data_IF_211848901946
#
_entry.id   IF_211848901946
#
_cell.length_a   1.000
_cell.length_b   1.000
_cell.length_c   1.000
_cell.angle_alpha   90.00
_cell.angle_beta   90.00
_cell.angle_gamma   90.00
#
_symmetry.space_group_name_H-M   'P 1'
#
loop_
_entity.id
_entity.type
_entity.pdbx_description
1 polymer ?
#
# COMPACT_ATOMS: atom_id res chain seq x y z
N UNK A 1 50.85 -19.20 -59.53
CA UNK A 1 50.48 -19.61 -58.70
C UNK A 1 49.14 -18.59 -57.97
N UNK A 2 48.05 -18.84 -57.92
CA UNK A 2 46.73 -18.39 -57.86
C UNK A 2 46.77 -17.81 -55.74
N UNK A 3 46.67 -16.74 -55.77
CA UNK A 3 46.89 -16.32 -54.68
C UNK A 3 45.36 -15.75 -54.27
N UNK A 4 44.30 -16.78 -53.22
CA UNK A 4 43.00 -16.27 -52.60
C UNK A 4 43.53 -15.37 -51.76
N UNK A 5 42.82 -13.75 -51.80
CA UNK A 5 42.83 -13.13 -50.90
C UNK A 5 41.33 -13.47 -50.50
N UNK A 6 41.68 -13.61 -49.21
CA UNK A 6 40.31 -13.36 -48.00
C UNK A 6 39.78 -12.05 -47.24
N UNK A 7 38.53 -11.54 -47.80
CA UNK A 7 37.89 -10.29 -47.31
C UNK A 7 38.26 -10.48 -45.60
N UNK A 8 38.50 -9.45 -44.73
CA UNK A 8 38.54 -9.88 -43.54
C UNK A 8 37.32 -8.67 -43.28
N UNK A 9 35.85 -9.83 -42.20
CA UNK A 9 34.79 -9.44 -42.10
C UNK A 9 35.30 -8.30 -41.09
N UNK A 10 35.30 -6.98 -41.03
CA UNK A 10 34.95 -5.73 -39.95
C UNK A 10 33.82 -6.13 -38.99
N UNK A 11 33.84 -6.55 -38.17
CA UNK A 11 33.11 -6.93 -36.86
C UNK A 11 32.77 -5.51 -36.60
N UNK A 12 31.70 -4.66 -36.50
CA UNK A 12 31.68 -3.49 -35.84
C UNK A 12 30.79 -3.72 -34.44
N UNK A 13 31.40 -3.40 -33.18
CA UNK A 13 30.35 -3.49 -32.21
C UNK A 13 29.57 -2.62 -32.08
N UNK A 14 28.25 -3.44 -32.35
CA UNK A 14 27.34 -2.61 -32.20
C UNK A 14 27.41 -2.38 -30.87
N UNK A 15 26.93 -1.07 -30.56
CA UNK A 15 27.13 0.05 -29.62
C UNK A 15 25.69 -0.62 -28.66
N UNK A 16 26.18 -0.87 -27.63
CA UNK A 16 24.95 -1.59 -26.41
C UNK A 16 24.98 -0.70 -25.78
N UNK A 17 23.98 0.10 -25.65
CA UNK A 17 23.64 1.23 -24.84
C UNK A 17 22.33 0.46 -23.96
N UNK A 18 23.22 0.78 -23.09
CA UNK A 18 22.56 0.30 -21.53
C UNK A 18 21.82 1.15 -21.55
N UNK A 19 19.97 0.96 -21.44
CA UNK A 19 19.39 1.87 -21.16
C UNK A 19 19.43 1.62 -19.62
N UNK A 20 19.55 2.43 -19.03
CA UNK A 20 19.44 2.25 -17.08
C UNK A 20 18.38 2.92 -16.96
N UNK A 21 16.78 2.13 -16.34
CA UNK A 21 15.63 2.38 -16.37
C UNK A 21 15.65 2.69 -14.71
N UNK A 22 15.93 3.96 -13.97
CA UNK A 22 15.83 4.21 -13.27
C UNK A 22 13.89 3.91 -12.76
N UNK A 23 13.72 3.20 -11.47
CA UNK A 23 12.17 2.31 -11.29
C UNK A 23 12.19 3.70 -10.57
N UNK A 24 10.42 4.20 -11.37
CA UNK A 24 9.70 5.47 -10.50
C UNK A 24 10.23 5.40 -9.00
N UNK A 25 10.32 6.45 -8.21
CA UNK A 25 9.97 6.07 -6.84
C UNK A 25 8.52 5.41 -6.43
N UNK A 26 8.63 4.21 -5.72
CA UNK A 26 7.71 3.56 -5.65
C UNK A 26 6.81 4.45 -4.16
N UNK A 27 6.08 4.65 -4.08
CA UNK A 27 5.47 5.28 -2.54
C UNK A 27 5.55 4.20 -1.63
N UNK A 28 6.05 4.22 -0.15
CA UNK A 28 5.42 3.11 0.73
C UNK A 28 4.18 2.51 1.19
N UNK A 29 3.92 1.46 1.35
CA UNK A 29 2.53 0.82 1.69
C UNK A 29 2.62 1.33 3.29
N UNK A 30 1.61 1.08 4.04
CA UNK A 30 1.19 1.24 5.16
C UNK A 30 0.31 0.40 5.66
N UNK A 31 0.25 -0.80 6.39
CA UNK A 31 -0.52 -1.60 6.77
C UNK A 31 -0.98 -1.20 7.94
N UNK A 32 -2.25 -0.44 7.88
CA UNK A 32 -2.95 -0.21 9.39
C UNK A 32 -3.62 -1.23 10.07
N UNK A 33 -3.68 -0.95 11.43
CA UNK A 33 -4.73 -2.58 11.94
C UNK A 33 -4.98 -1.14 13.41
N UNK A 34 -6.56 -0.87 12.80
CA UNK A 34 -7.82 -0.08 14.01
C UNK A 34 -8.20 -0.80 15.00
N UNK A 35 -8.19 -0.99 16.01
CA UNK A 35 -9.06 -1.74 16.82
C UNK A 35 -10.35 -0.86 17.22
N UNK A 36 -11.40 -1.54 17.17
CA UNK A 36 -12.86 -0.73 17.67
C UNK A 36 -12.77 -0.49 19.20
N UNK A 37 -12.69 0.91 19.79
CA UNK A 37 -13.13 1.09 21.19
C UNK A 37 -14.24 0.08 21.98
N UNK A 38 -14.04 -0.34 22.91
CA UNK A 38 -14.64 -1.05 24.20
C UNK A 38 -15.65 -0.11 23.83
N UNK A 39 -17.09 -1.08 23.43
CA UNK A 39 -18.87 -0.37 23.83
C UNK A 39 -19.29 0.67 22.54
N UNK A 40 -18.31 1.01 21.46
CA UNK A 40 -18.59 1.03 20.08
C UNK A 40 -19.39 0.25 19.27
N UNK A 41 -19.19 -1.18 19.53
CA UNK A 41 -20.30 -1.68 18.90
C UNK A 41 -21.80 -1.18 18.58
N UNK A 42 -22.27 -0.61 19.44
CA UNK A 42 -23.31 0.22 19.01
C UNK A 42 -23.33 1.16 17.82
N UNK A 43 -22.40 2.10 18.30
CA UNK A 43 -22.16 3.12 17.02
C UNK A 43 -21.87 2.53 15.73
N UNK A 44 -20.85 1.08 15.96
CA UNK A 44 -20.47 0.51 14.38
C UNK A 44 -21.78 0.14 13.57
N UNK A 45 -23.22 -0.82 14.79
CA UNK A 45 -24.25 -1.25 13.47
C UNK A 45 -24.70 -0.37 12.89
N UNK A 46 -24.84 1.04 13.50
CA UNK A 46 -25.16 2.14 12.60
C UNK A 46 -24.71 2.47 11.20
N UNK A 47 -23.39 1.82 11.53
CA UNK A 47 -22.79 3.07 10.49
C UNK A 47 -21.95 1.69 9.25
N UNK A 48 -22.47 0.18 9.38
CA UNK A 48 -22.53 -0.72 8.50
C UNK A 48 -23.82 -1.14 7.73
N UNK A 49 -23.23 -1.70 6.56
CA UNK A 49 -23.80 -1.82 5.76
C UNK A 49 -25.40 -2.73 5.84
N UNK A 50 -26.51 -3.03 5.37
CA UNK A 50 -27.10 -4.13 5.78
C UNK A 50 -26.43 -5.20 5.55
N UNK A 51 -25.71 -5.43 4.33
CA UNK A 51 -24.70 -6.57 3.81
C UNK A 51 -24.19 -7.63 4.94
N UNK A 52 -23.53 -5.80 5.66
CA UNK A 52 -22.56 -6.26 7.22
C UNK A 52 -22.96 -6.90 8.55
N UNK A 53 -24.13 -6.26 8.62
CA UNK A 53 -24.91 -6.60 9.80
C UNK A 53 -25.56 -8.03 9.35
N UNK A 54 -25.59 -8.75 8.21
CA UNK A 54 -26.19 -9.86 8.24
C UNK A 54 -24.67 -11.03 8.58
N UNK A 55 -23.48 -10.93 8.37
CA UNK A 55 -22.82 -11.72 8.70
C UNK A 55 -22.39 -12.33 10.02
N UNK A 56 -23.35 -11.54 10.96
CA UNK A 56 -23.29 -12.33 12.40
C UNK A 56 -22.36 -12.22 13.34
N UNK A 57 -20.76 -11.88 12.76
CA UNK A 57 -19.62 -12.13 13.16
C UNK A 57 -19.82 -10.38 14.15
N UNK A 58 -19.33 -10.72 15.43
CA UNK A 58 -18.81 -9.65 16.20
C UNK A 58 -17.41 -9.18 15.19
N UNK A 59 -17.37 -7.42 14.92
CA UNK A 59 -16.09 -7.00 14.26
C UNK A 59 -15.73 -6.26 15.50
N UNK A 60 -14.50 -6.62 15.46
CA UNK A 60 -13.53 -6.02 16.61
C UNK A 60 -12.88 -5.08 16.39
N UNK A 61 -12.71 -4.76 14.72
CA UNK A 61 -11.73 -3.26 14.15
C UNK A 61 -11.56 -3.83 12.47
N UNK A 62 -10.61 -2.55 11.92
CA UNK A 62 -10.59 -2.68 10.65
C UNK A 62 -9.67 -2.41 10.27
N UNK A 63 -8.68 -3.26 9.00
CA UNK A 63 -7.66 -3.47 8.20
C UNK A 63 -7.40 -2.37 7.10
N UNK A 64 -6.92 -1.91 7.09
CA UNK A 64 -6.20 -0.94 5.84
C UNK A 64 -5.07 -0.79 5.53
N UNK A 65 -5.07 -0.39 4.07
CA UNK A 65 -3.35 -1.06 3.38
C UNK A 65 -3.63 0.33 2.78
N UNK A 66 -2.78 1.55 2.88
CA UNK A 66 -2.32 3.03 2.42
C UNK A 66 -1.15 2.72 1.24
N UNK A 67 -1.38 3.42 0.10
CA UNK A 67 0.37 4.09 0.11
C UNK A 67 -0.18 5.52 0.02
N UNK A 68 1.23 5.89 1.06
CA UNK A 68 1.39 7.21 1.19
C UNK A 68 2.87 8.01 1.01
N UNK A 69 3.33 8.75 1.23
CA UNK A 69 4.76 9.61 1.28
C UNK A 69 5.53 9.32 2.96
N UNK A 70 4.02 9.34 4.02
CA UNK A 70 4.58 8.99 5.54
C UNK A 70 3.51 8.54 6.28
N UNK A 71 3.74 8.45 7.31
CA UNK A 71 3.09 7.80 8.31
C UNK A 71 1.86 9.05 8.82
N UNK A 72 2.51 10.35 8.88
CA UNK A 72 1.74 11.28 9.40
C UNK A 72 0.50 11.34 8.27
N UNK A 73 0.65 11.45 7.20
CA UNK A 73 -0.03 11.38 6.05
C UNK A 73 -1.45 10.79 6.08
N UNK A 74 -0.76 9.21 6.29
CA UNK A 74 -2.04 8.25 6.57
C UNK A 74 -3.12 8.91 7.81
N UNK A 75 -2.45 9.30 9.29
CA UNK A 75 -2.96 9.10 10.13
C UNK A 75 -4.21 11.12 10.26
N UNK A 76 -3.54 11.89 9.28
CA UNK A 76 -3.74 13.25 9.19
C UNK A 76 -6.06 12.63 8.08
N UNK A 77 -5.36 11.34 7.43
CA UNK A 77 -6.46 10.94 6.67
C UNK A 77 -7.20 10.44 7.26
N UNK A 78 -7.22 9.19 8.46
CA UNK A 78 -7.43 8.50 9.00
C UNK A 78 -8.67 9.24 9.96
N UNK A 79 -7.77 10.45 10.67
CA UNK A 79 -8.85 11.32 11.65
C UNK A 79 -9.79 11.72 11.27
N UNK A 80 -9.72 12.29 9.69
CA UNK A 80 -11.10 12.34 8.79
C UNK A 80 -12.27 11.87 8.73
N UNK A 81 -12.03 10.40 9.34
CA UNK A 81 -13.15 9.12 8.94
C UNK A 81 -14.03 9.22 9.46
N UNK A 82 -14.74 9.11 9.26
CA UNK A 82 -16.68 8.63 10.20
C UNK A 82 -16.90 7.99 11.37
N UNK A 83 -15.81 6.79 11.09
CA UNK A 83 -15.68 5.78 12.51
C UNK A 83 -14.28 6.59 13.82
N UNK A 84 -14.15 7.84 13.20
CA UNK A 84 -13.22 8.76 14.39
C UNK A 84 -13.93 8.92 14.97
N UNK A 85 -14.66 10.21 13.69
CA UNK A 85 -15.71 11.42 14.41
C UNK A 85 -16.73 10.62 15.05
N UNK A 86 -17.29 9.73 14.90
CA UNK A 86 -18.25 8.53 15.58
C UNK A 86 -17.80 7.97 16.95
N UNK A 87 -16.41 7.96 16.88
CA UNK A 87 -15.66 7.44 18.09
C UNK A 87 -15.91 6.05 18.53
N UNK A 88 -15.93 5.32 17.45
CA UNK A 88 -15.94 3.53 16.96
C UNK A 88 -14.14 3.17 17.09
N UNK A 89 -13.35 3.98 16.47
CA UNK A 89 -11.84 3.42 16.21
C UNK A 89 -11.26 4.50 17.52
N UNK A 90 -9.96 3.27 18.21
CA UNK A 90 -9.34 3.69 19.04
C UNK A 90 -7.83 3.60 18.81
N UNK A 91 -7.25 4.99 18.26
CA UNK A 91 -6.07 4.83 18.01
C UNK A 91 -4.83 4.99 19.31
N UNK A 92 -5.79 4.33 20.09
CA UNK A 92 -4.44 3.74 21.59
C UNK A 92 -3.54 3.13 21.26
N UNK A 93 -2.99 2.96 22.45
CA UNK A 93 -1.72 1.66 22.57
C UNK A 93 -1.57 0.34 21.13
N UNK A 94 -2.62 0.02 20.65
CA UNK A 94 -3.36 -0.69 19.94
C UNK A 94 -2.93 -0.83 18.54
N UNK A 95 -3.27 0.53 18.36
CA UNK A 95 -3.26 0.52 16.64
C UNK A 95 -1.64 0.19 15.99
N UNK A 96 -1.84 -0.75 15.50
CA UNK A 96 -0.09 -1.06 14.55
C UNK A 96 -0.30 -0.85 13.61
N UNK A 97 0.85 0.16 12.98
CA UNK A 97 1.59 0.51 12.25
C UNK A 97 2.76 -0.04 11.46
N UNK A 98 2.65 -0.78 10.27
CA UNK A 98 3.92 -1.45 9.47
C UNK A 98 3.77 -0.91 8.20
N UNK A 99 5.55 -0.87 7.59
CA UNK A 99 5.97 0.15 6.39
C UNK A 99 6.18 -1.14 6.28
N UNK A 100 6.13 -0.94 4.44
CA UNK A 100 6.68 -2.49 3.83
C UNK A 100 7.52 -1.54 2.60
#
# INVERSE_FOLDING_TARGET
MASRIAPKRLITPILSRAFSVAAPPQKPYFLVIIPDKPGSASLRTENESPRQAAYGGNIVGSCVIWSAESKEEVLETLRKDVYVEKGVWDFGKNSEFRES
#
